data_IF_536759975796
#
_entry.id   IF_536759975796
#
_cell.length_a   1.000
_cell.length_b   1.000
_cell.length_c   1.000
_cell.angle_alpha   90.00
_cell.angle_beta   90.00
_cell.angle_gamma   90.00
#
_symmetry.space_group_name_H-M   'P 1'
#
loop_
_entity.id
_entity.type
_entity.pdbx_description
1 polymer ?
#
# COMPACT_ATOMS: atom_id res chain seq x y z
N UNK A 1 -22.54 5.80 -7.37
CA UNK A 1 -21.68 5.42 -6.28
C UNK A 1 -21.31 4.04 -5.95
N UNK A 2 -22.47 3.14 -6.57
CA UNK A 2 -22.41 1.89 -6.51
C UNK A 2 -21.91 1.40 -7.14
N UNK A 3 -21.70 1.50 -8.37
CA UNK A 3 -20.62 0.61 -9.42
C UNK A 3 -19.88 1.37 -9.63
N UNK A 4 -19.12 1.88 -9.13
CA UNK A 4 -17.64 3.31 -8.75
C UNK A 4 -17.10 2.32 -7.75
N UNK A 5 -17.51 1.42 -6.92
CA UNK A 5 -17.03 0.40 -5.58
C UNK A 5 -16.57 -0.88 -6.23
N UNK A 6 -17.50 -1.50 -6.76
CA UNK A 6 -17.21 -2.80 -7.37
C UNK A 6 -16.02 -2.56 -8.40
N UNK A 7 -15.97 -1.64 -9.29
CA UNK A 7 -14.88 -1.34 -9.80
C UNK A 7 -13.47 -0.94 -9.56
N UNK A 8 -13.73 0.30 -8.54
CA UNK A 8 -12.36 0.01 -7.77
C UNK A 8 -11.98 -1.25 -6.91
N UNK A 9 -12.91 -1.66 -6.38
CA UNK A 9 -12.54 -3.34 -5.62
C UNK A 9 -11.90 -3.92 -6.59
N UNK A 10 -12.11 -4.42 -8.24
CA UNK A 10 -11.82 -5.20 -8.97
C UNK A 10 -10.17 -4.53 -9.41
N UNK A 11 -9.88 -2.93 -9.62
CA UNK A 11 -8.77 -2.38 -9.57
C UNK A 11 -7.61 -2.60 -8.64
N UNK A 12 -8.10 -2.79 -7.10
CA UNK A 12 -7.77 -2.87 -6.17
C UNK A 12 -7.20 -4.43 -6.09
N UNK A 13 -8.37 -5.43 -6.52
CA UNK A 13 -7.83 -6.56 -6.72
C UNK A 13 -6.41 -6.89 -7.08
N UNK A 14 -6.58 -6.06 -8.87
CA UNK A 14 -5.83 -6.39 -9.45
C UNK A 14 -4.31 -5.69 -8.67
N UNK A 15 -4.06 -4.76 -8.60
CA UNK A 15 -2.93 -3.50 -7.74
C UNK A 15 -2.15 -4.35 -6.74
N UNK A 16 -3.55 -5.19 -5.57
CA UNK A 16 -2.98 -6.42 -4.73
C UNK A 16 -2.36 -7.17 -5.48
N UNK A 17 -2.34 -8.02 -6.64
CA UNK A 17 -2.05 -8.79 -7.06
C UNK A 17 -0.73 -8.76 -7.77
N UNK A 18 -0.20 -7.59 -7.77
CA UNK A 18 1.13 -6.89 -8.80
C UNK A 18 1.97 -6.51 -7.30
N UNK A 19 1.76 -5.88 -6.36
CA UNK A 19 2.20 -5.40 -4.68
C UNK A 19 1.80 -5.60 -3.43
N UNK A 20 1.39 -6.69 -3.11
CA UNK A 20 0.76 -7.67 -2.11
C UNK A 20 1.49 -6.68 -0.92
N UNK A 21 2.85 -6.53 -0.88
CA UNK A 21 3.18 -5.66 0.39
C UNK A 21 2.84 -4.39 0.51
N UNK A 22 2.86 -3.77 -0.65
CA UNK A 22 2.25 -2.50 -0.55
C UNK A 22 0.58 -2.51 0.20
N UNK A 23 -0.15 -2.94 -0.18
CA UNK A 23 -1.73 -3.02 0.63
C UNK A 23 -1.34 -3.72 2.01
N UNK A 24 -1.05 -4.59 1.87
CA UNK A 24 -0.38 -4.89 3.62
C UNK A 24 0.33 -3.86 4.35
N UNK A 25 1.12 -2.97 3.70
CA UNK A 25 1.74 -1.56 4.29
C UNK A 25 0.58 -1.02 5.12
N UNK A 26 -0.29 -0.65 4.07
CA UNK A 26 -1.10 0.77 4.36
C UNK A 26 -1.89 0.40 5.75
N UNK A 27 -2.37 -1.27 5.85
CA UNK A 27 -3.26 -1.89 6.60
C UNK A 27 -2.67 -1.72 8.40
N UNK A 28 -1.64 -1.40 8.20
CA UNK A 28 -0.54 -1.60 9.56
C UNK A 28 -0.85 -0.22 10.38
N UNK A 29 -1.01 -0.67 11.71
CA UNK A 29 -0.91 0.50 12.49
C UNK A 29 0.23 1.06 12.98
N UNK A 30 1.42 0.60 12.57
CA UNK A 30 2.36 1.27 12.63
C UNK A 30 3.45 1.15 11.63
N UNK A 31 3.98 2.39 11.02
CA UNK A 31 4.81 2.24 9.81
C UNK A 31 6.47 2.08 10.24
N UNK A 32 6.91 0.82 10.49
CA UNK A 32 8.11 0.63 10.73
C UNK A 32 9.39 0.94 9.76
N UNK A 33 10.40 1.70 9.45
CA UNK A 33 11.49 0.92 8.24
C UNK A 33 11.59 -0.13 8.55
N UNK A 34 11.82 -0.74 6.82
CA UNK A 34 12.13 -1.92 6.63
C UNK A 34 13.59 -2.15 6.46
N UNK A 35 14.38 -3.16 6.64
CA UNK A 35 15.82 -3.76 6.71
C UNK A 35 16.37 -3.23 5.34
N UNK A 36 15.30 -3.56 4.64
CA UNK A 36 15.73 -3.56 2.88
C UNK A 36 16.24 -1.81 2.86
N UNK A 37 15.66 -0.94 3.68
CA UNK A 37 15.75 0.57 3.49
C UNK A 37 17.30 0.60 3.93
N UNK A 38 17.17 0.60 4.63
CA UNK A 38 18.60 0.10 6.02
C UNK A 38 20.19 -0.22 5.02
N UNK A 39 19.97 -1.41 4.97
CA UNK A 39 20.96 -2.26 3.73
C UNK A 39 21.41 -2.36 2.27
N UNK A 40 20.63 -1.31 1.52
CA UNK A 40 20.76 -1.13 0.53
C UNK A 40 21.36 0.18 0.36
N UNK A 41 22.97 0.24 -0.29
CA UNK A 41 23.60 1.18 -0.22
C UNK A 41 23.51 2.39 -0.93
N UNK A 42 22.48 2.36 -2.06
CA UNK A 42 22.19 3.68 -2.94
C UNK A 42 20.82 4.28 -3.69
N UNK A 43 20.00 3.91 -2.31
CA UNK A 43 18.88 4.40 -2.38
C UNK A 43 17.87 3.90 -3.57
N UNK A 44 18.11 2.57 -3.56
CA UNK A 44 17.51 1.81 -4.73
C UNK A 44 16.14 1.26 -4.06
N UNK A 45 15.29 1.34 -4.56
CA UNK A 45 13.90 1.00 -4.26
C UNK A 45 13.79 -0.64 -5.01
N UNK A 46 13.57 -1.68 -4.15
CA UNK A 46 13.37 -2.98 -4.93
C UNK A 46 11.97 -3.02 -5.89
N UNK A 47 11.56 -3.29 -6.56
CA UNK A 47 10.23 -3.10 -7.00
C UNK A 47 9.60 -4.89 -6.79
N UNK A 48 8.23 -4.60 -5.87
CA UNK A 48 7.49 -5.50 -5.13
C UNK A 48 8.10 -5.36 -3.93
N UNK A 49 9.33 -4.87 -3.32
CA UNK A 49 10.20 -5.16 -2.23
C UNK A 49 8.90 -4.02 -0.95
N UNK A 50 9.67 -4.41 0.17
CA UNK A 50 9.14 -3.87 1.48
C UNK A 50 9.86 -2.65 1.48
N UNK A 51 10.67 -2.41 0.86
CA UNK A 51 11.60 -0.88 0.81
C UNK A 51 10.25 -0.09 -0.33
N UNK A 52 9.57 -0.84 -1.53
CA UNK A 52 8.85 0.03 -1.82
C UNK A 52 7.71 -0.24 -1.54
N UNK A 53 6.96 -1.06 -0.43
CA UNK A 53 5.83 -0.80 -0.05
C UNK A 53 5.60 0.39 1.19
N UNK A 54 7.22 0.56 1.91
CA UNK A 54 7.31 1.94 3.12
C UNK A 54 7.21 2.94 2.22
N UNK A 55 7.87 2.83 1.21
CA UNK A 55 7.94 4.32 0.29
C UNK A 55 6.98 4.64 -0.29
N UNK A 56 5.63 3.90 -0.23
CA UNK A 56 4.59 4.10 -0.96
C UNK A 56 3.50 4.47 0.00
N UNK A 57 3.52 4.21 1.09
CA UNK A 57 2.97 4.62 2.63
C UNK A 57 3.13 5.89 3.02
N UNK A 58 4.27 6.29 2.65
CA UNK A 58 5.08 7.07 3.03
C UNK A 58 4.66 8.60 2.60
N UNK A 59 4.80 8.51 1.03
CA UNK A 59 4.04 8.92 0.60
C UNK A 59 2.63 9.35 0.17
N UNK A 60 1.78 8.44 0.14
CA UNK A 60 0.36 8.16 -0.64
C UNK A 60 -0.41 7.82 0.93
N UNK A 61 0.51 7.95 2.10
CA UNK A 61 -0.45 6.87 3.07
C UNK A 61 -1.56 7.49 3.90
N UNK A 62 -1.07 8.87 3.64
CA UNK A 62 -2.01 10.36 4.23
C UNK A 62 -3.51 10.38 3.29
N UNK A 63 -3.33 9.94 2.21
CA UNK A 63 -4.72 10.24 1.45
C UNK A 63 -5.47 8.70 1.81
N UNK A 64 -4.85 7.62 1.59
CA UNK A 64 -5.69 6.61 2.49
C UNK A 64 -6.10 6.62 3.50
N UNK A 65 -5.23 7.08 4.74
CA UNK A 65 -6.09 7.19 5.88
C UNK A 65 -6.54 8.28 6.19
N UNK A 66 -7.05 9.32 5.35
CA UNK A 66 -7.77 10.23 5.31
C UNK A 66 -9.13 9.71 4.66
N UNK A 67 -9.14 8.72 4.16
CA UNK A 67 -10.80 8.57 3.77
C UNK A 67 -10.88 7.02 4.18
N UNK A 68 -12.36 7.05 5.02
CA UNK A 68 -12.70 5.76 5.98
C UNK A 68 -12.79 4.70 4.72
N UNK A 69 -13.61 5.03 3.98
CA UNK A 69 -14.38 3.96 2.77
C UNK A 69 -12.83 3.69 1.96
N UNK A 70 -12.00 4.47 2.03
CA UNK A 70 -10.76 3.50 0.97
C UNK A 70 -10.26 2.53 2.61
N UNK A 71 -9.95 3.17 3.41
CA UNK A 71 -9.69 1.92 4.38
C UNK A 71 -10.33 1.13 4.63
N UNK A 72 -11.43 1.03 4.92
CA UNK A 72 -12.67 0.05 4.54
C UNK A 72 -12.95 -0.93 3.79
N UNK A 73 -12.59 0.12 2.03
CA UNK A 73 -12.32 -0.83 0.92
C UNK A 73 -11.19 -2.00 1.16
N UNK A 74 -9.93 -1.14 1.33
CA UNK A 74 -8.55 -1.95 1.11
C UNK A 74 -8.72 -3.34 2.14
N UNK A 75 -9.62 -3.01 3.49
CA UNK A 75 -9.51 -4.46 4.69
C UNK A 75 -10.51 -5.35 3.80
N UNK A 76 -11.33 -5.00 2.76
CA UNK A 76 -12.48 -6.03 2.35
C UNK A 76 -11.52 -7.01 1.09
N UNK A 77 -10.90 -6.42 0.66
CA UNK A 77 -9.72 -7.44 -0.17
C UNK A 77 -8.10 -8.55 0.22
#
# INVERSE_FOLDING_TARGET
MVGELDEARALLIEAKSQLPLVAEELKKARHPEPESVISLPDWTITHGGADQAYEYRARYGKYWLASEDAMALIASI
#
